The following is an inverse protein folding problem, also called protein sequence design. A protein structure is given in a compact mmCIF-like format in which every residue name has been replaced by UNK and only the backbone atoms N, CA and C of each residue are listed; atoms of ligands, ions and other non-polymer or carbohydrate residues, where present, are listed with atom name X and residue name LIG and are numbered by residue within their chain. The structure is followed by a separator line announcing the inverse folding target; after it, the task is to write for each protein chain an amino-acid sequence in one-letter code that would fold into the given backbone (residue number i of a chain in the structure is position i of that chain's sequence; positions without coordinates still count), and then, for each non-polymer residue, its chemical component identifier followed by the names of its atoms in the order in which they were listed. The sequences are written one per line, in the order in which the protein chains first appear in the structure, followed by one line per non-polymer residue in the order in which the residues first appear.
data_IF_740426024411
#
_entry.id   IF_740426024411
#
_cell.length_a   1.000
_cell.length_b   1.000
_cell.length_c   1.000
_cell.angle_alpha   90.00
_cell.angle_beta   90.00
_cell.angle_gamma   90.00
#
_symmetry.space_group_name_H-M   'P 1'
#
loop_
_entity.id
_entity.type
_entity.pdbx_description
1 polymer ?
#
# COMPACT_ATOMS: atom_id res chain seq x y z
N UNK A 1 19.33 -1.82 7.68
CA UNK A 1 19.26 -1.21 7.18
C UNK A 1 17.49 -0.32 7.48
N UNK A 2 17.19 0.98 7.70
CA UNK A 2 16.23 1.82 7.83
C UNK A 2 15.81 2.65 6.74
N UNK A 3 14.81 1.72 6.29
CA UNK A 3 13.91 1.90 4.66
C UNK A 3 13.77 3.11 4.86
N UNK A 4 14.04 3.79 4.00
CA UNK A 4 13.57 5.08 3.78
C UNK A 4 12.86 5.90 3.74
N UNK A 5 12.87 6.91 4.54
CA UNK A 5 11.09 7.64 5.20
C UNK A 5 10.94 8.65 3.81
N UNK A 6 9.94 8.36 3.07
CA UNK A 6 9.93 8.72 2.05
C UNK A 6 8.32 9.86 2.28
N UNK A 7 8.51 10.84 3.31
CA UNK A 7 7.60 10.90 3.69
C UNK A 7 7.07 12.52 3.42
N UNK A 8 7.51 13.35 2.99
CA UNK A 8 7.26 14.86 2.73
C UNK A 8 6.28 15.09 1.89
N UNK A 9 5.70 14.63 0.64
CA UNK A 9 5.26 14.81 -0.47
C UNK A 9 3.83 14.65 -0.41
N UNK A 10 3.67 13.00 0.24
CA UNK A 10 2.63 12.42 0.05
C UNK A 10 1.35 12.40 1.73
N UNK A 11 2.31 13.03 2.68
CA UNK A 11 1.22 13.40 4.24
C UNK A 11 0.02 14.30 3.43
N UNK A 12 -0.45 14.72 2.52
CA UNK A 12 -1.98 15.77 2.40
C UNK A 12 -2.42 14.58 1.70
N UNK A 13 -2.16 13.14 1.14
CA UNK A 13 -3.33 12.31 1.17
C UNK A 13 -3.62 11.51 2.74
N UNK A 14 -4.52 12.23 3.12
CA UNK A 14 -5.23 11.96 3.97
C UNK A 14 -4.69 9.98 4.20
N UNK A 15 -4.13 9.41 5.63
CA UNK A 15 -4.36 7.98 5.38
C UNK A 15 -5.12 7.52 5.28
N UNK A 16 -6.61 7.65 5.64
CA UNK A 16 -8.06 7.51 5.13
C UNK A 16 -8.37 7.47 3.89
N UNK A 17 -7.82 8.55 2.95
CA UNK A 17 -8.11 8.68 1.52
C UNK A 17 -7.30 7.52 0.87
N UNK A 18 -6.03 7.37 1.82
CA UNK A 18 -5.35 5.86 0.90
C UNK A 18 -5.50 4.54 1.38
N UNK A 19 -6.39 4.18 2.75
CA UNK A 19 -7.07 3.01 2.67
C UNK A 19 -8.68 3.06 1.89
N UNK A 20 -9.38 4.17 1.39
CA UNK A 20 -10.52 4.35 0.61
C UNK A 20 -10.12 3.61 -0.71
N UNK A 21 -8.58 3.95 -1.56
CA UNK A 21 -8.00 3.75 -2.78
C UNK A 21 -8.04 2.27 -2.75
N UNK A 22 -7.36 2.09 -1.40
CA UNK A 22 -6.65 0.30 -1.49
C UNK A 22 -7.92 -0.27 -1.52
N UNK A 23 -9.18 -0.28 -0.86
CA UNK A 23 -10.36 -0.65 -0.68
C UNK A 23 -10.77 -0.62 -1.60
N UNK A 24 -11.35 -0.04 -2.59
CA UNK A 24 -11.87 0.35 -3.60
C UNK A 24 -11.12 -0.19 -4.73
N UNK A 25 -9.83 -0.28 -4.76
CA UNK A 25 -8.99 -1.12 -5.52
C UNK A 25 -9.03 -2.62 -5.74
N UNK A 26 -8.84 -2.80 -4.28
CA UNK A 26 -9.21 -4.18 -3.98
C UNK A 26 -10.46 -5.14 -4.13
N UNK A 27 -11.67 -4.00 -4.22
CA UNK A 27 -13.16 -4.83 -4.40
C UNK A 27 -13.00 -4.28 -5.98
N UNK A 28 -11.70 -4.29 -7.01
CA UNK A 28 -11.66 -4.62 -8.43
C UNK A 28 -12.55 -3.30 -9.41
N UNK A 29 -12.68 -2.04 -8.45
CA UNK A 29 -13.03 -0.72 -9.18
C UNK A 29 -11.91 -0.40 -10.30
N UNK A 30 -12.31 0.05 -11.71
CA UNK A 30 -11.29 1.13 -12.08
C UNK A 30 -10.55 2.11 -11.34
N UNK A 31 -9.54 2.21 -11.68
CA UNK A 31 -8.75 3.11 -11.60
C UNK A 31 -9.51 5.17 -11.97
N UNK A 32 -10.09 4.66 -13.29
CA UNK A 32 -11.08 6.07 -13.43
C UNK A 32 -11.97 6.14 -12.70
N UNK A 33 -12.47 5.11 -12.06
CA UNK A 33 -14.07 5.26 -11.44
C UNK A 33 -13.37 5.58 -9.86
N UNK A 34 -12.27 5.43 -9.30
CA UNK A 34 -11.58 5.69 -8.08
C UNK A 34 -11.33 7.07 -7.82
N UNK A 35 -11.04 7.76 -9.40
CA UNK A 35 -10.72 8.82 -9.75
C UNK A 35 -11.55 9.59 -9.50
N UNK A 36 -12.47 9.37 -9.90
CA UNK A 36 -13.63 10.08 -10.23
C UNK A 36 -14.59 10.44 -8.90
N UNK A 37 -14.63 9.09 -8.10
CA UNK A 37 -15.30 9.33 -6.66
C UNK A 37 -14.15 10.00 -5.79
N UNK A 38 -12.53 10.18 -5.72
CA UNK A 38 -12.41 10.66 -4.67
C UNK A 38 -11.58 11.89 -4.83
N UNK A 39 -12.10 12.55 -6.51
CA UNK A 39 -11.35 13.68 -6.90
C UNK A 39 -10.12 13.94 -7.08
N UNK A 40 -9.08 12.98 -7.25
CA UNK A 40 -8.05 12.64 -7.27
C UNK A 40 -7.39 12.09 -8.73
N UNK A 41 -6.09 12.48 -9.28
CA UNK A 41 -5.80 12.26 -10.22
C UNK A 41 -5.31 11.23 -10.23
N UNK A 42 -5.46 10.52 -11.53
CA UNK A 42 -5.16 9.09 -11.80
C UNK A 42 -3.49 8.28 -11.49
N UNK A 43 -2.66 9.13 -11.83
CA UNK A 43 -1.23 9.37 -10.90
C UNK A 43 -1.05 8.74 -9.40
N UNK A 44 -2.34 9.55 -8.92
CA UNK A 44 -2.06 9.68 -7.50
C UNK A 44 -2.60 8.16 -7.18
N UNK A 45 -3.68 7.84 -7.68
CA UNK A 45 -4.44 6.31 -7.31
C UNK A 45 -3.44 5.13 -7.35
N UNK A 46 -2.52 5.58 -8.82
CA UNK A 46 -1.81 4.07 -9.51
C UNK A 46 -0.70 3.89 -8.42
N UNK A 47 -0.32 5.34 -7.66
CA UNK A 47 1.22 5.24 -7.29
C UNK A 47 0.72 4.73 -6.11
N UNK A 48 -0.40 5.00 -5.42
CA UNK A 48 -1.08 4.62 -4.45
C UNK A 48 -1.27 3.30 -4.04
N UNK A 49 -1.55 2.53 -4.91
CA UNK A 49 -1.80 0.79 -5.62
C UNK A 49 -0.87 0.24 -5.29
N UNK A 50 0.79 0.92 -6.45
CA UNK A 50 1.62 0.20 -6.67
C UNK A 50 2.50 -0.06 -5.43
N UNK A 51 2.42 1.54 -4.57
CA UNK A 51 3.09 1.53 -3.18
C UNK A 51 2.39 0.19 -2.21
N UNK A 52 1.55 -0.02 -2.21
CA UNK A 52 0.79 -1.26 -1.49
C UNK A 52 1.29 -2.38 -1.69
N UNK A 53 1.37 -3.06 -3.31
CA UNK A 53 1.48 -3.87 -3.65
C UNK A 53 3.05 -4.27 -3.01
N UNK A 54 3.77 -3.08 -3.27
CA UNK A 54 5.45 -3.40 -3.08
C UNK A 54 5.18 -3.79 -1.34
N UNK A 55 4.49 -2.62 -0.20
CA UNK A 55 4.49 -2.86 0.74
C UNK A 55 4.03 -4.41 1.02
N UNK A 56 2.96 -5.03 0.81
CA UNK A 56 2.16 -6.25 0.54
C UNK A 56 3.72 -7.41 -0.02
N UNK A 57 4.38 -7.09 -0.46
CA UNK A 57 5.14 -8.46 -1.41
C UNK A 57 6.74 -8.06 0.05
N UNK A 58 7.15 -7.39 0.55
CA UNK A 58 7.71 -6.95 1.41
C UNK A 58 7.48 -7.52 2.74
N UNK A 59 6.30 -7.43 2.89
CA UNK A 59 5.54 -8.28 4.20
C UNK A 59 5.35 -9.43 4.07
N UNK A 60 5.19 -10.41 2.85
CA UNK A 60 4.81 -11.60 2.74
C UNK A 60 6.61 -12.67 2.57
N UNK A 61 7.65 -11.37 2.27
CA UNK A 61 8.65 -11.87 2.24
C UNK A 61 9.71 -12.57 3.47
N UNK A 62 8.74 -11.64 4.39
CA UNK A 62 8.98 -11.61 5.89
C UNK A 62 9.28 -12.63 6.37
N UNK A 63 8.54 -13.49 5.88
CA UNK A 63 7.34 -14.62 6.65
C UNK A 63 8.67 -16.15 6.83
N UNK A 64 10.02 -15.75 6.22
CA UNK A 64 10.99 -17.37 6.17
C UNK A 64 12.06 -16.94 7.31
N UNK A 65 11.45 -17.68 8.63
CA UNK A 65 12.84 -17.90 9.25
C UNK A 65 12.33 -17.97 11.08
N UNK A 66 11.51 -18.76 11.86
CA UNK A 66 11.99 -19.42 13.00
C UNK A 66 11.60 -20.80 12.83
N UNK A 67 12.62 -21.85 12.68
CA UNK A 67 11.94 -22.94 12.93
C UNK A 67 12.18 -22.71 14.76
N UNK A 68 11.22 -23.62 15.36
CA UNK A 68 10.95 -23.88 16.46
C UNK A 68 12.11 -25.44 16.89
N UNK A 69 13.35 -24.75 17.48
CA UNK A 69 14.49 -25.90 18.37
C UNK A 69 13.71 -25.40 19.45
N UNK A 70 13.05 -26.97 19.87
CA UNK A 70 12.54 -27.42 20.93
C UNK A 70 13.79 -28.28 21.61
N UNK A 71 14.67 -27.98 22.38
CA UNK A 71 16.04 -28.42 23.13
C UNK A 71 15.05 -29.64 24.19
N UNK A 72 15.63 -30.48 23.74
CA UNK A 72 14.91 -32.06 25.31
C UNK A 72 16.02 -31.95 26.36
#
# INVERSE_FOLDING_TARGET
MPLRRFRRQYEQLLQFERGRIIGMMEAGWSTRRVTRQLGRSDCVVRRCWEQWIREMSFTRRSGSGRSRQTSH
#
